data_IF_616785837837
#
_entry.id   IF_616785837837
#
_cell.length_a   1.000
_cell.length_b   1.000
_cell.length_c   1.000
_cell.angle_alpha   90.00
_cell.angle_beta   90.00
_cell.angle_gamma   90.00
#
_symmetry.space_group_name_H-M   'P 1'
#
loop_
_entity.id
_entity.type
_entity.pdbx_description
1 polymer ?
#
# COMPACT_ATOMS: atom_id res chain seq x y z
N UNK A 1 -13.76 49.86 -36.75
CA UNK A 1 -14.51 49.13 -36.06
C UNK A 1 -13.52 47.95 -36.25
N UNK A 2 -12.40 47.68 -36.78
CA UNK A 2 -11.30 46.89 -36.73
C UNK A 2 -10.78 46.72 -35.46
N UNK A 3 -10.17 47.90 -35.39
CA UNK A 3 -9.78 48.37 -34.34
C UNK A 3 -10.00 47.99 -32.37
N UNK A 4 -11.10 47.83 -32.24
CA UNK A 4 -12.03 47.46 -31.12
C UNK A 4 -11.87 46.07 -31.04
N UNK A 5 -12.18 44.76 -32.41
CA UNK A 5 -11.98 43.53 -32.06
C UNK A 5 -10.81 42.99 -31.31
N UNK A 6 -9.44 43.83 -32.28
CA UNK A 6 -8.03 43.57 -31.74
C UNK A 6 -7.49 43.59 -30.12
N UNK A 7 -8.15 44.69 -29.77
CA UNK A 7 -7.85 44.87 -28.50
C UNK A 7 -8.62 44.03 -27.76
N UNK A 8 -9.76 43.44 -28.13
CA UNK A 8 -10.67 42.77 -26.70
C UNK A 8 -10.06 41.25 -27.02
N UNK A 9 -9.85 40.83 -28.26
CA UNK A 9 -9.05 39.54 -28.20
C UNK A 9 -7.31 39.38 -27.92
N UNK A 10 -6.82 40.69 -27.37
CA UNK A 10 -5.48 40.61 -26.85
C UNK A 10 -5.71 40.58 -25.19
N UNK A 11 -7.08 41.20 -24.51
CA UNK A 11 -6.84 41.38 -23.82
C UNK A 11 -7.48 39.83 -22.92
N UNK A 12 -8.50 39.20 -23.80
CA UNK A 12 -8.77 37.76 -23.71
C UNK A 12 -7.48 36.79 -22.88
N UNK A 13 -6.75 37.21 -23.78
CA UNK A 13 -5.49 36.01 -24.35
C UNK A 13 -4.48 36.38 -22.85
N UNK A 14 -4.36 37.47 -22.45
CA UNK A 14 -3.58 38.06 -21.56
C UNK A 14 -4.17 37.75 -19.81
N UNK A 15 -5.04 37.86 -19.88
CA UNK A 15 -6.52 36.91 -18.60
C UNK A 15 -6.65 35.53 -18.39
N UNK A 16 -6.52 34.83 -19.62
CA UNK A 16 -6.28 33.66 -19.72
C UNK A 16 -5.27 33.20 -19.22
N UNK A 17 -4.17 33.98 -19.81
CA UNK A 17 -2.17 33.30 -19.20
C UNK A 17 -2.29 33.70 -17.79
N UNK A 18 -2.78 34.77 -17.61
CA UNK A 18 -2.76 34.72 -15.54
C UNK A 18 -3.93 34.21 -14.60
N UNK A 19 -4.74 33.46 -15.38
CA UNK A 19 -5.76 32.42 -14.82
C UNK A 19 -5.29 31.20 -14.93
N UNK A 20 -3.97 31.08 -16.07
CA UNK A 20 -3.28 29.59 -16.31
C UNK A 20 -2.18 29.72 -14.88
N UNK A 21 -1.41 30.58 -14.25
CA UNK A 21 -0.45 30.68 -13.75
C UNK A 21 -1.01 30.64 -12.18
N UNK A 22 -2.14 30.95 -11.99
CA UNK A 22 -2.76 31.11 -10.39
C UNK A 22 -2.71 29.78 -9.94
N UNK A 23 -2.95 28.81 -10.51
CA UNK A 23 -2.95 27.66 -9.83
C UNK A 23 -1.90 27.13 -9.46
N UNK A 24 -0.82 27.17 -10.20
CA UNK A 24 0.83 26.72 -9.32
C UNK A 24 0.89 27.71 -7.99
N UNK A 25 0.29 28.62 -7.80
CA UNK A 25 0.95 29.43 -6.18
C UNK A 25 0.39 28.17 -5.37
N UNK A 26 -1.19 27.27 -5.53
CA UNK A 26 -1.87 26.40 -4.94
C UNK A 26 -1.01 24.93 -5.08
N UNK A 27 -0.79 24.72 -6.24
CA UNK A 27 -0.10 23.59 -6.29
C UNK A 27 1.68 23.23 -6.39
N UNK A 28 1.98 24.58 -6.67
CA UNK A 28 3.51 24.81 -6.20
C UNK A 28 4.46 24.26 -5.15
N UNK A 29 3.59 24.82 -3.74
CA UNK A 29 4.48 24.15 -2.94
C UNK A 29 4.11 22.48 -2.66
N UNK A 30 2.91 21.94 -2.96
CA UNK A 30 2.97 20.56 -3.47
C UNK A 30 3.97 19.56 -4.13
N UNK A 31 3.59 20.27 -5.48
CA UNK A 31 4.81 19.92 -6.51
C UNK A 31 6.33 20.00 -5.56
N UNK A 32 6.60 21.03 -5.46
CA UNK A 32 7.95 20.60 -4.87
C UNK A 32 8.32 19.98 -3.80
N UNK A 33 7.30 19.48 -2.46
CA UNK A 33 7.34 18.71 -1.59
C UNK A 33 7.63 17.08 -2.69
N UNK A 34 6.39 16.57 -3.56
CA UNK A 34 6.45 15.50 -4.40
C UNK A 34 8.05 15.77 -4.99
N UNK A 35 8.20 16.62 -5.68
CA UNK A 35 9.68 16.64 -6.42
C UNK A 35 10.28 15.69 -5.77
N UNK A 36 10.89 16.80 -4.09
CA UNK A 36 11.80 16.64 -3.41
C UNK A 36 12.10 15.11 -2.89
N UNK A 37 10.66 15.15 -2.07
CA UNK A 37 10.30 14.01 -1.35
C UNK A 37 9.82 12.02 -1.56
N UNK A 38 9.27 12.85 -3.11
CA UNK A 38 8.69 11.43 -3.88
C UNK A 38 9.68 11.39 -5.22
N UNK A 39 9.72 12.24 -6.02
CA UNK A 39 10.53 11.65 -7.31
C UNK A 39 11.76 11.63 -7.29
N UNK A 40 12.59 12.46 -6.52
CA UNK A 40 13.75 12.38 -6.27
C UNK A 40 14.41 11.45 -5.64
N UNK A 41 13.85 10.42 -4.93
CA UNK A 41 14.47 9.27 -4.05
C UNK A 41 14.32 7.96 -4.96
N UNK A 42 12.89 8.05 -6.04
CA UNK A 42 12.67 7.35 -6.94
C UNK A 42 14.10 7.32 -8.28
N UNK A 43 14.28 8.27 -8.58
CA UNK A 43 15.28 8.65 -9.89
C UNK A 43 16.67 8.00 -9.21
N UNK A 44 16.83 8.37 -7.61
CA UNK A 44 17.95 7.84 -6.82
C UNK A 44 17.91 6.57 -6.82
N UNK A 45 16.91 5.94 -6.88
CA UNK A 45 16.96 4.17 -6.44
C UNK A 45 16.92 3.73 -7.69
N UNK A 46 16.36 4.28 -8.92
CA UNK A 46 16.48 3.89 -10.34
C UNK A 46 17.85 3.80 -10.56
N UNK A 47 19.10 5.00 -10.50
CA UNK A 47 20.58 5.08 -10.58
C UNK A 47 21.13 4.05 -9.59
N UNK A 48 20.65 4.41 -8.53
CA UNK A 48 21.09 2.74 -7.56
C UNK A 48 21.01 1.16 -8.09
N UNK A 49 20.01 0.96 -8.54
CA UNK A 49 19.93 0.02 -8.86
C UNK A 49 20.58 -0.65 -10.02
N UNK A 50 21.54 0.33 -10.78
CA UNK A 50 22.34 -0.02 -11.64
C UNK A 50 23.83 -0.07 -11.30
N UNK A 51 23.78 0.48 -9.77
CA UNK A 51 25.50 0.08 -8.97
C UNK A 51 25.40 -1.07 -8.37
N UNK A 52 26.59 -1.13 -7.82
CA UNK A 52 27.26 -2.20 -7.06
C UNK A 52 27.23 -0.88 -5.41
N UNK A 53 26.76 -1.49 -4.27
CA UNK A 53 27.01 -0.33 -3.21
C UNK A 53 26.49 -1.24 -1.81
N UNK A 54 27.43 -0.80 -0.85
CA UNK A 54 27.51 -1.37 0.28
C UNK A 54 26.93 -0.83 1.36
N UNK A 55 26.95 0.39 1.32
CA UNK A 55 26.86 1.69 2.19
C UNK A 55 27.89 2.60 2.61
N UNK A 56 29.04 1.75 2.74
CA UNK A 56 30.39 1.97 3.37
C UNK A 56 31.59 2.11 2.35
N UNK A 57 31.75 1.36 1.43
CA UNK A 57 32.32 1.62 -0.08
C UNK A 57 31.97 2.27 -0.94
N UNK A 58 32.82 2.60 -1.75
CA UNK A 58 32.27 3.61 -3.03
C UNK A 58 31.62 2.99 -3.69
N UNK A 59 30.84 3.61 -4.42
CA UNK A 59 29.43 3.34 -5.20
C UNK A 59 30.02 2.86 -6.56
N UNK A 60 30.01 1.44 -7.34
CA UNK A 60 30.34 1.66 -8.60
C UNK A 60 29.35 1.12 -9.61
N UNK A 61 29.64 1.63 -10.62
CA UNK A 61 28.66 1.06 -11.84
C UNK A 61 29.03 -0.03 -12.59
N UNK A 62 27.75 -0.87 -11.83
CA UNK A 62 27.79 -2.79 -12.34
C UNK A 62 26.52 -2.79 -13.70
N UNK A 63 25.76 -1.68 -14.13
CA UNK A 63 25.42 -2.10 -15.33
C UNK A 63 23.68 -2.91 -14.96
N UNK A 64 23.46 -3.54 -15.67
CA UNK A 64 22.68 -4.77 -15.81
C UNK A 64 22.99 -6.11 -14.78
N UNK A 65 23.86 -5.99 -14.00
CA UNK A 65 24.16 -7.25 -13.74
C UNK A 65 23.80 -7.51 -12.36
N UNK A 66 22.87 -6.74 -11.20
CA UNK A 66 22.42 -6.71 -10.45
C UNK A 66 20.92 -7.74 -10.63
N UNK A 67 19.92 -6.84 -12.07
CA UNK A 67 19.40 -7.77 -12.81
C UNK A 67 19.52 -9.17 -13.06
N UNK A 68 20.61 -9.40 -13.83
CA UNK A 68 21.10 -10.71 -14.25
C UNK A 68 21.10 -11.62 -13.05
N UNK A 69 21.54 -11.29 -11.54
CA UNK A 69 21.93 -11.95 -10.82
C UNK A 69 20.53 -12.45 -10.26
N UNK A 70 19.72 -11.49 -10.10
CA UNK A 70 18.36 -11.51 -9.36
C UNK A 70 17.44 -12.49 -10.55
N UNK A 71 17.53 -12.20 -11.28
CA UNK A 71 16.82 -12.93 -12.21
C UNK A 71 17.60 -14.44 -12.94
N UNK A 72 18.40 -14.37 -13.08
CA UNK A 72 18.91 -15.79 -14.16
C UNK A 72 20.05 -16.36 -13.48
N UNK A 73 20.56 -15.95 -12.32
CA UNK A 73 21.22 -16.63 -11.72
C UNK A 73 20.55 -17.50 -10.22
N UNK A 74 20.69 -18.74 -10.77
CA UNK A 74 19.68 -19.77 -10.01
C UNK A 74 20.96 -20.34 -8.73
N UNK A 75 22.31 -19.46 -9.07
CA UNK A 75 23.09 -20.31 -7.34
C UNK A 75 22.99 -19.36 -6.82
N UNK A 76 22.91 -18.15 -7.25
CA UNK A 76 21.92 -16.93 -5.97
C UNK A 76 21.19 -17.07 -4.97
N UNK A 77 21.59 -16.68 -3.93
CA UNK A 77 20.29 -16.44 -2.85
C UNK A 77 19.46 -15.40 -3.19
N UNK A 78 19.48 -14.66 -4.09
CA UNK A 78 18.91 -13.07 -4.57
C UNK A 78 17.78 -13.79 -5.48
N UNK A 79 18.39 -14.93 -6.46
CA UNK A 79 17.56 -14.93 -7.28
C UNK A 79 16.12 -15.58 -6.42
N UNK A 80 17.01 -17.28 -5.43
CA UNK A 80 15.31 -17.47 -4.91
C UNK A 80 14.76 -16.43 -4.27
N UNK A 81 15.40 -15.67 -3.21
CA UNK A 81 14.42 -15.00 -2.54
C UNK A 81 13.53 -13.78 -3.47
N UNK A 82 14.23 -13.58 -5.01
CA UNK A 82 13.11 -12.88 -5.45
C UNK A 82 11.84 -13.64 -6.09
N UNK A 83 12.30 -14.80 -6.57
CA UNK A 83 11.26 -15.91 -7.22
C UNK A 83 9.86 -16.18 -6.09
N UNK A 84 10.76 -16.36 -4.69
CA UNK A 84 9.71 -16.83 -3.79
C UNK A 84 8.65 -15.65 -3.47
N UNK A 85 9.65 -14.23 -3.13
CA UNK A 85 8.98 -13.14 -2.93
C UNK A 85 7.79 -13.03 -4.06
N UNK A 86 8.24 -12.69 -5.03
CA UNK A 86 6.85 -12.93 -6.21
C UNK A 86 5.98 -13.85 -5.88
N UNK A 87 5.86 -14.97 -5.79
CA UNK A 87 5.04 -16.09 -5.94
C UNK A 87 4.50 -16.10 -4.99
N UNK A 88 4.93 -15.57 -3.70
CA UNK A 88 4.20 -15.04 -2.14
C UNK A 88 3.56 -14.16 -2.39
N UNK A 89 3.79 -12.67 -3.16
CA UNK A 89 3.21 -11.68 -3.71
C UNK A 89 1.95 -11.92 -4.11
N UNK A 90 2.07 -12.80 -5.42
CA UNK A 90 0.87 -12.92 -6.25
C UNK A 90 -0.45 -14.20 -5.84
N UNK A 91 0.16 -15.05 -5.22
CA UNK A 91 -0.79 -15.76 -4.11
C UNK A 91 -1.02 -14.66 -2.58
N UNK A 92 -0.72 -14.13 -1.82
CA UNK A 92 -1.63 -12.97 -1.76
C UNK A 92 -2.30 -12.23 -2.45
N UNK A 93 -1.94 -11.79 -3.09
CA UNK A 93 -3.15 -10.67 -4.14
C UNK A 93 -4.06 -11.30 -4.40
N UNK A 94 -3.96 -12.60 -4.98
CA UNK A 94 -4.77 -13.41 -5.44
C UNK A 94 -6.11 -14.19 -4.72
N UNK A 95 -5.81 -14.62 -3.04
CA UNK A 95 -6.67 -14.33 -2.22
C UNK A 95 -7.00 -13.69 -1.42
N UNK A 96 -6.27 -12.26 -1.47
CA UNK A 96 -6.65 -11.04 -0.07
C UNK A 96 -7.60 -10.60 -0.97
N UNK A 97 -7.26 -9.86 -2.20
CA UNK A 97 -8.04 -9.04 -2.91
C UNK A 97 -9.41 -9.46 -3.07
N UNK A 98 -10.12 -10.55 -3.69
CA UNK A 98 -11.48 -10.79 -3.76
C UNK A 98 -11.84 -10.71 -2.08
N UNK A 99 -11.41 -10.96 -1.15
CA UNK A 99 -12.09 -10.98 0.00
C UNK A 99 -12.30 -9.61 0.52
N UNK A 100 -11.12 -8.98 -0.04
CA UNK A 100 -10.95 -7.54 0.47
C UNK A 100 -12.36 -6.77 -0.22
N UNK A 101 -12.53 -6.46 -1.14
CA UNK A 101 -13.84 -6.27 -2.04
C UNK A 101 -15.36 -7.08 -1.57
N UNK A 102 -15.12 -8.04 -1.98
CA UNK A 102 -16.51 -9.32 -1.56
C UNK A 102 -16.61 -8.94 0.12
N UNK A 103 -15.91 -8.80 0.90
CA UNK A 103 -16.24 -9.29 2.84
C UNK A 103 -17.19 -7.62 2.63
N UNK A 104 -16.39 -6.44 2.61
CA UNK A 104 -16.67 -4.82 3.09
C UNK A 104 -18.40 -5.06 2.23
N UNK A 105 -18.43 -5.52 1.36
CA UNK A 105 -19.79 -5.21 0.10
C UNK A 105 -20.42 -5.79 0.89
N UNK A 106 -20.53 -7.37 0.88
CA UNK A 106 -21.97 -7.59 2.10
C UNK A 106 -22.04 -7.14 2.95
N UNK A 107 -21.26 -6.63 3.63
CA UNK A 107 -21.46 -5.98 4.98
C UNK A 107 -22.54 -4.74 4.29
N UNK A 108 -21.76 -3.86 3.37
CA UNK A 108 -22.49 -2.66 3.35
C UNK A 108 -23.94 -2.83 2.78
N UNK A 109 -23.99 -3.81 2.29
CA UNK A 109 -25.11 -4.71 1.42
C UNK A 109 -26.05 -4.56 2.49
N UNK A 110 -25.63 -5.28 3.55
CA UNK A 110 -26.93 -5.81 4.73
C UNK A 110 -26.92 -4.90 5.18
N UNK A 111 -26.28 -3.68 5.43
CA UNK A 111 -26.04 -2.70 6.58
C UNK A 111 -26.98 -1.40 5.66
N UNK A 112 -27.23 -1.58 4.33
CA UNK A 112 -28.25 -0.81 3.65
C UNK A 112 -29.84 -1.20 4.27
N UNK A 113 -29.66 -2.06 4.89
CA UNK A 113 -31.29 -2.85 5.06
C UNK A 113 -32.12 -1.76 5.71
N UNK A 114 -33.35 -1.54 5.07
CA UNK A 114 -33.97 -0.38 6.05
C UNK A 114 -34.30 -0.85 7.50
N UNK A 115 -34.50 -2.33 8.02
CA UNK A 115 -34.93 -2.56 8.95
C UNK A 115 -33.90 -3.20 9.47
N UNK A 116 -32.23 -2.69 9.80
CA UNK A 116 -31.27 -2.82 10.31
C UNK A 116 -31.50 -1.74 11.64
N UNK A 117 -31.57 -2.27 12.92
CA UNK A 117 -31.39 -1.48 14.01
C UNK A 117 -30.04 -1.17 14.53
N UNK A 118 -29.71 -0.01 14.83
CA UNK A 118 -28.36 0.25 15.63
C UNK A 118 -27.28 -0.20 14.62
N UNK A 119 -27.58 0.98 13.37
CA UNK A 119 -26.53 0.71 11.98
C UNK A 119 -25.63 1.60 12.18
N UNK A 120 -25.39 2.94 13.11
CA UNK A 120 -23.95 3.39 13.57
C UNK A 120 -23.24 2.67 14.58
N UNK A 121 -24.01 1.97 15.25
CA UNK A 121 -23.26 1.12 16.08
C UNK A 121 -22.52 0.21 14.90
N UNK A 122 -23.18 -0.55 14.48
CA UNK A 122 -22.66 -1.59 13.47
C UNK A 122 -21.41 -1.07 12.73
N UNK A 123 -21.71 0.66 11.98
CA UNK A 123 -20.68 1.19 11.64
C UNK A 123 -19.52 1.91 12.35
N UNK A 124 -19.77 2.07 13.49
CA UNK A 124 -18.67 2.66 14.30
C UNK A 124 -17.61 1.37 14.96
N UNK A 125 -18.34 0.06 15.03
CA UNK A 125 -17.46 -1.25 15.15
C UNK A 125 -16.94 -1.46 13.84
N UNK A 126 -17.31 -1.43 12.95
CA UNK A 126 -16.31 -1.97 11.63
C UNK A 126 -14.87 -0.66 11.13
N UNK A 127 -15.45 0.45 11.41
CA UNK A 127 -14.81 1.47 11.14
C UNK A 127 -13.38 1.26 12.43
N UNK A 128 -13.31 0.83 13.44
CA UNK A 128 -12.58 0.47 14.38
C UNK A 128 -11.01 0.42 14.08
N UNK A 129 -10.96 -1.12 13.56
CA UNK A 129 -9.86 -1.70 12.35
C UNK A 129 -9.05 -0.88 11.59
N UNK A 130 -9.58 0.14 11.38
CA UNK A 130 -9.05 1.01 10.05
C UNK A 130 -8.42 2.11 10.76
N UNK A 131 -8.72 2.36 12.36
CA UNK A 131 -8.31 3.98 12.73
C UNK A 131 -7.16 3.00 13.54
N UNK A 132 -6.99 1.72 13.93
CA UNK A 132 -5.75 1.22 14.36
C UNK A 132 -4.51 1.19 13.63
N UNK A 133 -3.11 2.11 14.18
CA UNK A 133 -2.54 2.05 13.44
C UNK A 133 -1.64 0.90 13.10
N UNK A 134 -1.16 0.22 11.71
CA UNK A 134 -0.60 -0.92 11.23
C UNK A 134 0.53 -1.76 12.45
N UNK A 135 0.99 -0.55 13.10
CA UNK A 135 2.01 -1.68 13.80
C UNK A 135 1.33 -2.13 15.17
N UNK A 136 0.29 -1.05 15.74
CA UNK A 136 -0.51 -1.80 17.05
C UNK A 136 -1.38 -2.80 16.77
N UNK A 137 -1.78 -2.87 15.64
CA UNK A 137 -2.94 -3.86 14.64
C UNK A 137 -1.53 -4.84 14.47
N UNK A 138 -0.80 -5.43 14.28
CA UNK A 138 0.22 -6.05 14.41
C UNK A 138 0.48 -6.76 15.53
N UNK A 139 0.87 -5.95 16.25
CA UNK A 139 1.12 -6.53 17.78
C UNK A 139 -0.22 -7.07 18.78
N UNK A 140 -1.37 -6.69 18.33
CA UNK A 140 -2.34 -7.05 18.97
C UNK A 140 -2.68 -8.55 18.14
N UNK A 141 -2.46 -8.97 17.23
CA UNK A 141 -2.38 -10.09 16.18
C UNK A 141 -1.50 -11.19 16.40
N UNK A 142 0.20 -10.50 17.08
CA UNK A 142 1.43 -11.40 17.62
C UNK A 142 0.43 -11.76 18.51
N UNK A 143 -0.09 -11.24 19.50
CA UNK A 143 -0.62 -11.78 21.14
C UNK A 143 -1.65 -12.57 21.01
N UNK A 144 -2.66 -12.46 19.96
CA UNK A 144 -3.87 -13.04 19.82
C UNK A 144 -2.76 -14.44 18.99
N UNK A 145 -2.19 -14.64 18.37
CA UNK A 145 -1.68 -15.55 17.60
C UNK A 145 -0.36 -16.28 18.74
N UNK A 146 -0.25 -16.32 19.75
CA UNK A 146 1.03 -16.33 19.94
C UNK A 146 0.70 -17.53 20.91
N UNK A 147 1.88 -18.58 20.64
CA UNK A 147 1.70 -20.03 20.99
C UNK A 147 0.96 -20.29 22.45
N UNK A 148 2.13 -19.24 23.56
CA UNK A 148 1.94 -19.36 24.68
C UNK A 148 0.82 -18.79 25.63
N UNK A 149 0.88 -17.25 25.42
CA UNK A 149 0.08 -16.41 25.70
C UNK A 149 -1.89 -16.06 25.07
N UNK A 150 -1.76 -16.63 23.79
CA UNK A 150 -2.79 -16.39 22.93
C UNK A 150 -3.78 -17.24 23.30
N UNK A 151 -4.79 -16.77 22.91
CA UNK A 151 -6.53 -17.47 23.19
C UNK A 151 -6.40 -18.53 21.63
N UNK A 152 -5.59 -18.52 20.78
CA UNK A 152 -5.88 -19.26 19.36
C UNK A 152 -5.78 -20.57 19.79
N UNK A 153 -4.49 -20.61 20.59
CA UNK A 153 -4.06 -22.34 20.57
C UNK A 153 -5.02 -23.24 21.78
N UNK A 154 -5.35 -22.03 22.77
CA UNK A 154 -6.71 -22.98 23.60
C UNK A 154 -7.91 -23.17 22.70
N UNK A 155 -7.92 -22.40 21.85
CA UNK A 155 -9.57 -22.65 21.20
C UNK A 155 -9.36 -23.70 20.03
N UNK A 156 -8.54 -23.92 19.36
CA UNK A 156 -8.41 -24.77 18.25
C UNK A 156 -7.77 -26.42 19.14
N UNK A 157 -7.15 -25.94 20.72
CA UNK A 157 -6.75 -27.35 21.39
C UNK A 157 -5.58 -27.81 20.64
N UNK A 158 -4.06 -27.21 20.16
CA UNK A 158 -3.50 -27.25 19.65
C UNK A 158 -1.92 -26.14 20.19
N UNK A 159 -0.95 -26.65 19.95
CA UNK A 159 0.34 -26.26 20.07
C UNK A 159 0.98 -26.01 18.64
N UNK A 160 0.01 -25.26 17.83
CA UNK A 160 0.92 -24.61 16.84
C UNK A 160 1.62 -23.73 16.80
N UNK A 161 2.69 -23.17 16.46
CA UNK A 161 3.62 -21.86 15.49
C UNK A 161 3.09 -21.25 14.83
N UNK A 162 1.49 -20.28 15.11
CA UNK A 162 1.33 -19.93 13.92
C UNK A 162 1.58 -18.89 12.93
N UNK A 163 2.83 -18.26 13.67
CA UNK A 163 3.72 -16.87 12.59
C UNK A 163 4.76 -17.42 11.55
N UNK A 164 5.35 -18.90 12.63
CA UNK A 164 6.42 -19.37 11.99
C UNK A 164 5.89 -20.86 10.94
N UNK A 165 4.92 -21.62 11.79
CA UNK A 165 4.54 -22.47 10.82
C UNK A 165 4.02 -22.34 9.26
N UNK A 166 4.35 -23.29 8.16
CA UNK A 166 3.41 -23.46 6.96
C UNK A 166 2.05 -24.32 7.58
N UNK A 167 0.77 -24.27 7.12
CA UNK A 167 -0.01 -23.00 6.18
C UNK A 167 -0.33 -21.86 7.37
N UNK A 168 -0.28 -21.84 8.41
CA UNK A 168 -1.10 -21.11 9.41
C UNK A 168 -0.33 -19.82 8.90
N UNK A 169 0.98 -19.47 9.07
CA UNK A 169 1.77 -18.25 8.86
C UNK A 169 0.70 -17.30 7.80
N UNK A 170 0.24 -18.38 7.18
CA UNK A 170 -0.57 -16.88 5.84
C UNK A 170 -2.57 -17.13 6.49
N UNK A 171 -2.52 -17.90 7.39
CA UNK A 171 -4.01 -17.54 8.09
C UNK A 171 -3.55 -16.74 8.96
N UNK A 172 -2.78 -16.04 9.84
CA UNK A 172 -2.60 -15.10 10.20
C UNK A 172 -2.45 -13.68 8.97
N UNK A 173 -1.71 -13.72 8.28
CA UNK A 173 -1.42 -12.88 7.44
C UNK A 173 -2.70 -12.45 6.58
N UNK A 174 -3.55 -13.44 6.23
CA UNK A 174 -5.00 -13.18 5.84
C UNK A 174 -6.00 -12.77 6.75
N UNK A 175 -5.78 -13.02 8.22
CA UNK A 175 -7.17 -12.49 8.98
C UNK A 175 -6.74 -11.31 9.11
N UNK A 176 -5.06 -10.50 9.64
CA UNK A 176 -4.70 -9.48 10.42
C UNK A 176 -5.32 -8.01 8.74
N UNK A 177 -4.47 -8.94 7.68
CA UNK A 177 -5.23 -7.87 6.24
C UNK A 177 -6.82 -7.85 6.13
N UNK A 178 -7.58 -8.64 5.93
CA UNK A 178 -8.68 -8.75 6.08
C UNK A 178 -9.60 -7.64 7.34
N UNK A 179 -9.18 -7.82 8.60
CA UNK A 179 -9.55 -6.85 9.37
C UNK A 179 -8.81 -5.45 9.51
N UNK A 180 -8.01 -5.12 9.22
CA UNK A 180 -7.56 -3.62 8.94
C UNK A 180 -8.40 -3.25 8.17
N UNK A 181 -8.77 -4.33 6.71
CA UNK A 181 -9.48 -3.63 5.17
C UNK A 181 -10.61 -3.70 5.35
N UNK A 182 -11.36 -4.14 6.76
CA UNK A 182 -12.62 -3.99 6.66
C UNK A 182 -13.46 -2.23 6.59
N UNK A 183 -12.72 -1.34 7.35
CA UNK A 183 -13.34 -0.09 7.96
C UNK A 183 -12.72 0.80 6.57
N UNK A 184 -11.49 0.51 6.13
CA UNK A 184 -11.39 1.75 4.77
C UNK A 184 -11.88 1.60 3.63
N UNK A 185 -12.59 -0.10 3.62
CA UNK A 185 -13.35 -0.73 2.44
C UNK A 185 -15.05 -0.43 2.25
N UNK A 186 -15.49 -0.09 3.45
CA UNK A 186 -16.90 0.49 3.70
C UNK A 186 -17.22 2.10 3.40
#
# INVERSE_FOLDING_TARGET
MQTSEALSTSTNAKDNKKKNFQFLYFIGPHLILFFVFVLLPIIYGIYSSFTQWNLISDQTWVGLNNYKTILLDQDSTFYFQFRNGLKNTLLFVLYTIPFQILFPLLIATVMQHKGLKFKGLFQAIFYVPGLVSASAGALIWLLIFNPRLGPMNNLVNSDIVWTAQQPYAWIVIFVMSMWGAIGGNL
#
